data_IF_091998670433
#
_entry.id   IF_091998670433
#
_cell.length_a   1.000
_cell.length_b   1.000
_cell.length_c   1.000
_cell.angle_alpha   90.00
_cell.angle_beta   90.00
_cell.angle_gamma   90.00
#
_symmetry.space_group_name_H-M   'P 1'
#
loop_
_entity.id
_entity.type
_entity.pdbx_description
1 polymer ?
#
# COMPACT_ATOMS: atom_id res chain seq x y z
N UNK A 1 -6.33 -18.10 -22.66
CA UNK A 1 -6.34 -18.13 -21.46
C UNK A 1 -7.17 -17.08 -21.09
N UNK A 2 -8.23 -17.72 -19.58
CA UNK A 2 -8.88 -16.83 -18.40
C UNK A 2 -8.67 -15.76 -17.86
N UNK A 3 -9.50 -15.43 -17.26
CA UNK A 3 -8.65 -13.69 -16.73
C UNK A 3 -8.15 -14.53 -14.96
N UNK A 4 -8.67 -15.75 -14.91
CA UNK A 4 -8.38 -16.62 -13.63
C UNK A 4 -6.73 -17.24 -13.80
N UNK A 5 -7.00 -17.68 -15.18
CA UNK A 5 -5.57 -18.53 -15.31
C UNK A 5 -4.32 -17.47 -15.33
N UNK A 6 -4.84 -15.72 -15.77
CA UNK A 6 -3.67 -15.08 -16.12
C UNK A 6 -3.17 -14.87 -14.60
N UNK A 7 -4.72 -14.52 -13.74
CA UNK A 7 -3.91 -14.09 -12.47
C UNK A 7 -3.71 -15.02 -11.39
N UNK A 8 -3.88 -16.47 -11.16
CA UNK A 8 -3.45 -17.52 -11.25
C UNK A 8 -1.86 -17.61 -11.29
N UNK A 9 -1.64 -17.32 -12.60
CA UNK A 9 -0.28 -17.69 -13.11
C UNK A 9 0.83 -16.60 -12.57
N UNK A 10 -0.08 -15.25 -12.46
CA UNK A 10 0.49 -13.71 -11.96
C UNK A 10 1.22 -14.02 -10.67
N UNK A 11 0.24 -14.40 -9.82
CA UNK A 11 -0.03 -14.80 -8.41
C UNK A 11 1.30 -15.97 -7.98
N UNK A 12 1.18 -17.25 -8.48
CA UNK A 12 2.18 -18.53 -8.59
C UNK A 12 3.53 -17.85 -9.03
N UNK A 13 4.00 -16.95 -10.28
CA UNK A 13 5.26 -16.72 -10.30
C UNK A 13 5.64 -15.55 -9.52
N UNK A 14 4.70 -14.43 -8.71
CA UNK A 14 5.12 -13.96 -7.64
C UNK A 14 5.45 -14.89 -6.63
N UNK A 15 5.02 -15.55 -6.34
CA UNK A 15 5.30 -16.34 -4.73
C UNK A 15 6.36 -17.21 -4.99
N UNK A 16 7.04 -17.44 -6.37
CA UNK A 16 8.11 -18.21 -6.70
C UNK A 16 9.31 -17.27 -6.95
N UNK A 17 9.12 -15.71 -7.11
CA UNK A 17 10.39 -15.26 -6.75
C UNK A 17 10.84 -15.35 -5.39
N UNK A 18 12.41 -15.19 -5.69
CA UNK A 18 13.63 -15.81 -4.47
C UNK A 18 14.14 -14.73 -4.84
N UNK A 19 14.94 -13.95 -3.80
CA UNK A 19 15.44 -13.03 -3.44
C UNK A 19 17.33 -12.99 -3.02
N UNK A 20 17.89 -12.68 -2.82
CA UNK A 20 19.06 -12.58 -2.41
C UNK A 20 18.47 -12.38 -0.31
N UNK A 21 19.29 -12.76 0.39
CA UNK A 21 18.47 -12.56 1.81
C UNK A 21 18.68 -11.03 2.43
N UNK A 22 19.51 -10.22 2.23
CA UNK A 22 19.63 -9.39 2.20
C UNK A 22 18.78 -7.70 1.25
N UNK A 23 18.24 -7.89 0.54
CA UNK A 23 17.90 -7.45 -0.57
C UNK A 23 16.03 -6.87 -0.23
N UNK A 24 15.90 -6.06 0.89
CA UNK A 24 14.58 -6.03 1.21
C UNK A 24 13.49 -5.06 0.57
N UNK A 25 14.22 -4.31 -0.55
CA UNK A 25 13.05 -3.71 -1.87
C UNK A 25 12.92 -4.35 -2.39
N UNK A 26 13.14 -5.12 -3.26
CA UNK A 26 12.85 -6.63 -4.37
C UNK A 26 11.71 -7.15 -3.19
N UNK A 27 11.77 -7.61 -1.85
CA UNK A 27 11.14 -8.41 -1.09
C UNK A 27 9.51 -7.73 -0.98
N UNK A 28 9.97 -6.48 -0.40
CA UNK A 28 9.20 -5.12 -0.30
C UNK A 28 8.18 -5.16 -1.78
N UNK A 29 8.56 -5.00 -2.86
CA UNK A 29 7.43 -4.47 -4.11
C UNK A 29 7.23 -6.13 -4.09
N UNK A 30 7.37 -7.08 -4.21
CA UNK A 30 6.80 -8.63 -4.21
C UNK A 30 5.52 -8.73 -3.42
N UNK A 31 6.13 -8.38 -2.19
CA UNK A 31 4.99 -8.41 -1.11
C UNK A 31 3.97 -7.47 -1.28
N UNK A 32 4.10 -6.46 -1.77
CA UNK A 32 2.94 -5.20 -2.53
C UNK A 32 2.22 -5.41 -3.37
N UNK A 33 2.69 -6.11 -4.25
CA UNK A 33 2.23 -6.59 -5.52
C UNK A 33 1.36 -7.99 -5.14
N UNK A 34 1.63 -8.94 -4.50
CA UNK A 34 0.63 -10.29 -3.69
C UNK A 34 -0.60 -9.17 -3.23
N UNK A 35 0.24 -7.83 -2.44
CA UNK A 35 -1.08 -7.16 -1.40
C UNK A 35 -2.21 -6.40 -2.71
N UNK A 36 -1.42 -6.03 -3.33
CA UNK A 36 -2.56 -5.52 -4.59
C UNK A 36 -3.38 -6.72 -5.04
N UNK A 37 -2.79 -7.53 -5.37
CA UNK A 37 -3.52 -9.03 -6.29
C UNK A 37 -4.87 -9.56 -5.42
N UNK A 38 -5.00 -9.47 -3.87
CA UNK A 38 -5.75 -9.66 -3.38
C UNK A 38 -6.90 -8.55 -3.34
N UNK A 39 -6.68 -7.36 -3.78
CA UNK A 39 -7.80 -6.79 -3.92
C UNK A 39 -8.72 -7.25 -5.53
N UNK A 40 -8.19 -7.70 -6.44
CA UNK A 40 -9.00 -8.14 -7.32
C UNK A 40 -10.11 -9.50 -6.98
N UNK A 41 -10.34 -9.79 -6.04
CA UNK A 41 -10.84 -10.97 -5.33
C UNK A 41 -12.25 -9.87 -4.72
N UNK A 42 -12.05 -8.90 -4.56
CA UNK A 42 -13.13 -8.45 -3.70
C UNK A 42 -14.49 -7.85 -4.35
N UNK A 43 -14.12 -8.00 -5.47
CA UNK A 43 -15.79 -8.19 -6.81
C UNK A 43 -16.52 -9.13 -6.81
N UNK A 44 -16.00 -10.63 -5.72
CA UNK A 44 -17.12 -11.50 -5.66
C UNK A 44 -18.02 -11.49 -4.62
N UNK A 45 -19.05 -11.10 -4.08
CA UNK A 45 -20.09 -11.51 -3.06
C UNK A 45 -19.65 -12.62 -2.56
N UNK A 46 -19.48 -12.42 -1.46
CA UNK A 46 -19.48 -13.38 -0.48
C UNK A 46 -18.12 -13.79 -0.28
N UNK A 47 -17.15 -13.38 -0.60
CA UNK A 47 -15.52 -13.61 -0.76
C UNK A 47 -15.42 -12.84 0.54
N UNK A 48 -15.13 -12.71 1.70
CA UNK A 48 -14.32 -11.23 2.67
C UNK A 48 -12.94 -12.67 3.00
N UNK A 49 -11.94 -12.22 2.02
CA UNK A 49 -10.83 -13.04 2.74
C UNK A 49 -9.44 -11.91 3.24
N UNK A 50 -8.85 -12.77 4.78
CA UNK A 50 -8.28 -11.95 5.30
C UNK A 50 -6.94 -12.58 4.99
N UNK A 51 -6.09 -11.87 5.13
CA UNK A 51 -4.80 -12.08 4.35
C UNK A 51 -3.78 -11.88 5.69
N UNK A 52 -3.79 -12.60 6.90
CA UNK A 52 -2.50 -12.31 8.54
C UNK A 52 -1.29 -12.38 8.46
N UNK A 53 -0.81 -13.41 7.23
CA UNK A 53 0.39 -14.09 7.24
C UNK A 53 0.93 -12.96 6.39
N UNK A 54 0.40 -12.85 4.89
CA UNK A 54 0.64 -11.52 3.87
C UNK A 54 0.28 -9.94 4.13
N UNK A 55 -0.38 -9.86 5.82
CA UNK A 55 0.22 -8.59 5.74
C UNK A 55 0.88 -8.60 7.11
N UNK A 56 1.62 -9.52 7.90
CA UNK A 56 2.54 -9.10 8.86
C UNK A 56 4.12 -9.40 8.11
N UNK A 57 4.26 -10.24 6.84
CA UNK A 57 5.20 -10.04 6.11
C UNK A 57 5.51 -8.80 5.82
N UNK A 58 4.50 -8.46 5.02
CA UNK A 58 4.69 -6.96 4.45
C UNK A 58 4.86 -5.63 5.40
N UNK A 59 3.97 -6.21 6.83
CA UNK A 59 4.18 -5.04 7.73
C UNK A 59 6.14 -4.82 8.17
N UNK A 60 6.41 -6.48 8.18
CA UNK A 60 8.02 -6.55 8.35
C UNK A 60 8.84 -5.83 7.66
N UNK A 61 8.43 -5.93 5.74
CA UNK A 61 9.18 -5.40 5.41
C UNK A 61 8.99 -4.21 5.27
N UNK A 62 7.97 -3.40 5.18
CA UNK A 62 7.83 -2.33 5.33
C UNK A 62 8.62 -1.47 6.78
N UNK A 63 8.87 -2.02 7.64
CA UNK A 63 9.53 -1.47 8.72
C UNK A 63 11.14 -1.42 8.75
N UNK A 64 10.90 -2.67 7.73
CA UNK A 64 13.03 -2.80 7.98
C UNK A 64 13.36 -2.01 6.80
N UNK A 65 12.62 -2.06 5.54
CA UNK A 65 12.92 -0.90 4.48
C UNK A 65 13.19 0.75 5.02
N UNK A 66 14.17 1.14 4.47
CA UNK A 66 14.79 2.92 4.52
C UNK A 66 14.73 3.38 3.42
N UNK A 67 14.00 3.81 2.62
CA UNK A 67 14.37 4.48 1.35
C UNK A 67 15.30 5.73 1.31
N UNK A 68 16.50 5.39 -0.03
CA UNK A 68 17.38 6.47 0.18
C UNK A 68 17.29 7.29 -1.25
N UNK A 69 16.93 6.69 -2.28
CA UNK A 69 16.46 7.77 -3.35
C UNK A 69 14.78 7.89 -3.44
N UNK A 70 14.83 8.97 -4.31
CA UNK A 70 13.41 9.24 -4.79
C UNK A 70 12.68 8.44 -5.81
N UNK A 71 13.40 7.62 -5.81
CA UNK A 71 12.68 6.31 -6.94
C UNK A 71 11.97 5.08 -5.40
N UNK A 72 13.04 4.98 -4.55
CA UNK A 72 12.36 4.45 -3.91
C UNK A 72 11.21 4.85 -2.53
N UNK A 73 11.20 5.97 -2.72
CA UNK A 73 10.67 6.83 -1.77
C UNK A 73 9.15 6.65 -1.74
N UNK A 74 8.84 6.81 -3.76
CA UNK A 74 7.51 6.88 -4.56
C UNK A 74 7.47 5.51 -4.62
N UNK A 75 8.25 4.50 -4.66
CA UNK A 75 7.75 3.22 -4.89
C UNK A 75 7.58 2.22 -3.07
N UNK A 76 7.90 2.89 -2.14
CA UNK A 76 7.54 2.77 -0.62
C UNK A 76 5.81 3.37 -0.12
N UNK A 77 5.98 4.53 -0.77
CA UNK A 77 4.80 5.18 -0.85
C UNK A 77 3.98 4.49 -1.08
N UNK A 78 3.91 4.11 -2.05
CA UNK A 78 2.80 2.83 -3.41
C UNK A 78 2.60 1.57 -2.40
N UNK A 79 3.72 1.23 -2.11
CA UNK A 79 3.11 -0.05 -1.26
C UNK A 79 2.95 0.27 0.35
N UNK A 80 2.67 1.42 0.83
CA UNK A 80 1.89 1.53 2.20
C UNK A 80 0.50 1.91 1.71
N UNK A 81 0.51 2.08 0.17
CA UNK A 81 -1.24 2.77 0.56
C UNK A 81 -1.49 1.59 -0.41
N UNK A 82 -1.23 0.92 -0.58
CA UNK A 82 -1.64 -0.26 -1.30
C UNK A 82 -2.12 -1.28 0.17
N UNK A 83 -0.91 -1.94 0.75
CA UNK A 83 -0.88 -2.15 1.91
C UNK A 83 -2.42 -1.89 3.30
N UNK A 84 -2.55 -0.78 2.97
CA UNK A 84 -3.13 0.22 3.52
C UNK A 84 -4.67 0.05 3.18
N UNK A 85 -4.90 -0.46 1.79
CA UNK A 85 -6.11 0.47 0.91
C UNK A 85 -6.25 -1.51 0.66
N UNK A 86 -5.63 -2.59 1.50
CA UNK A 86 -6.02 -3.84 0.93
C UNK A 86 -5.93 -5.18 2.25
N UNK A 87 -4.73 -4.88 2.98
CA UNK A 87 -5.04 -6.18 3.73
C UNK A 87 -3.82 -6.12 5.15
N UNK A 88 -4.17 -4.35 5.35
CA UNK A 88 -3.14 -4.03 6.30
C UNK A 88 -5.33 -3.84 7.42
N UNK A 89 -5.42 -4.40 8.36
CA UNK A 89 -7.16 -4.93 8.97
C UNK A 89 -6.12 -3.99 10.35
N UNK A 90 -7.18 -3.93 11.27
CA UNK A 90 -6.65 -3.16 12.82
C UNK A 90 -7.22 -2.17 13.21
N UNK A 91 -7.09 -2.23 14.76
CA UNK A 91 -7.14 -0.84 15.35
C UNK A 91 -6.10 0.33 15.03
N UNK A 92 -5.03 -0.55 15.35
CA UNK A 92 -3.37 0.06 15.48
C UNK A 92 -2.92 0.27 14.18
N UNK A 93 -3.38 1.32 13.43
CA UNK A 93 -2.41 1.49 12.40
C UNK A 93 -1.59 2.72 12.24
N UNK A 94 -1.40 3.23 13.74
CA UNK A 94 -0.70 4.35 13.89
C UNK A 94 0.75 4.48 13.18
N UNK A 95 1.34 3.08 13.33
CA UNK A 95 2.78 2.68 12.96
C UNK A 95 2.73 3.40 10.85
N UNK A 96 1.69 2.68 10.48
CA UNK A 96 1.60 2.97 9.28
C UNK A 96 1.21 4.21 8.77
N UNK A 97 0.90 5.04 9.07
CA UNK A 97 0.30 6.53 8.99
C UNK A 97 1.65 7.64 9.45
N UNK A 98 2.17 7.06 10.52
CA UNK A 98 3.89 7.54 11.00
C UNK A 98 4.69 7.56 9.78
N UNK A 99 4.76 6.55 8.78
CA UNK A 99 5.60 6.06 7.75
C UNK A 99 5.33 6.97 6.75
N UNK A 100 4.04 6.61 6.07
CA UNK A 100 3.06 7.47 5.11
C UNK A 100 3.34 8.79 5.04
N UNK A 101 2.56 9.29 6.26
CA UNK A 101 2.75 10.37 6.18
C UNK A 101 3.75 11.90 5.33
N UNK A 102 5.08 11.57 6.27
CA UNK A 102 6.38 12.14 5.00
C UNK A 102 6.43 12.24 3.93
N UNK A 103 6.00 10.78 3.35
CA UNK A 103 6.12 9.89 1.75
C UNK A 103 5.11 10.84 0.81
N UNK A 104 3.72 10.98 1.36
CA UNK A 104 2.76 11.72 0.58
C UNK A 104 3.13 12.67 0.00
N UNK A 105 3.76 14.07 0.72
CA UNK A 105 3.33 15.18 0.09
C UNK A 105 4.91 15.26 -0.69
N UNK A 106 5.58 14.30 -0.23
CA UNK A 106 7.48 14.35 -0.88
C UNK A 106 7.22 13.78 -2.26
N UNK A 107 6.45 12.69 -2.33
CA UNK A 107 6.55 11.47 -3.43
C UNK A 107 5.64 11.67 -4.10
N UNK A 108 4.25 11.74 -3.51
CA UNK A 108 2.87 11.55 -4.14
C UNK A 108 2.20 12.44 -4.66
N UNK A 109 2.42 13.48 -4.05
CA UNK A 109 1.75 14.84 -4.54
C UNK A 109 0.84 15.28 -3.21
N UNK A 110 0.24 16.47 -3.46
CA UNK A 110 -0.78 17.51 -2.77
C UNK A 110 -1.93 17.13 -1.89
N UNK A 111 -2.47 17.07 -3.43
CA UNK A 111 -3.64 16.52 -3.47
C UNK A 111 -4.44 15.36 -4.00
N UNK A 112 -5.69 15.34 -3.09
CA UNK A 112 -5.75 13.52 -4.17
C UNK A 112 -5.98 13.24 -5.85
N UNK A 113 -6.11 13.92 -6.08
CA UNK A 113 -5.81 13.91 -7.76
C UNK A 113 -4.33 13.60 -8.23
N UNK A 114 -3.61 14.48 -7.48
CA UNK A 114 -1.84 14.21 -7.84
C UNK A 114 -1.31 13.13 -7.38
N UNK A 115 -1.94 12.42 -6.13
CA UNK A 115 -1.52 11.51 -5.35
C UNK A 115 -2.45 10.07 -6.18
N UNK A 116 -3.77 10.07 -6.72
CA UNK A 116 -4.21 9.02 -7.45
C UNK A 116 -3.46 9.16 -9.12
N UNK A 117 -2.67 9.85 -9.80
CA UNK A 117 -2.68 10.00 -10.62
C UNK A 117 -0.76 9.39 -10.57
N UNK A 118 -0.25 9.21 -9.42
CA UNK A 118 1.00 8.73 -9.23
C UNK A 118 0.77 7.64 -9.04
N UNK A 119 0.29 6.95 -8.04
CA UNK A 119 -0.05 5.69 -7.50
C UNK A 119 -0.28 4.61 -8.80
N UNK A 120 -1.14 5.35 -9.74
CA UNK A 120 -1.69 4.97 -11.08
C UNK A 120 -0.56 4.50 -12.32
N UNK A 121 0.56 5.14 -12.08
CA UNK A 121 1.56 5.02 -12.67
C UNK A 121 2.23 3.50 -12.25
N UNK A 122 2.25 2.79 -11.27
CA UNK A 122 2.49 1.33 -10.79
C UNK A 122 1.32 0.63 -11.23
N UNK A 123 0.60 0.48 -10.13
CA UNK A 123 -1.10 -0.06 -9.82
C UNK A 123 -1.69 0.88 -9.08
N UNK A 124 -2.71 1.00 -9.60
CA UNK A 124 -4.19 1.11 -8.99
C UNK A 124 -5.18 1.19 -9.81
N UNK A 125 -6.44 0.66 -9.19
CA UNK A 125 -7.38 0.51 -9.32
C UNK A 125 -8.23 1.05 -8.96
N UNK A 126 -8.71 1.96 -9.72
CA UNK A 126 -9.80 3.46 -9.26
C UNK A 126 -10.92 2.70 -8.51
N UNK A 127 -11.70 2.07 -9.07
CA UNK A 127 -13.23 1.26 -8.52
C UNK A 127 -12.69 0.95 -7.25
N UNK A 128 -11.94 0.33 -7.01
CA UNK A 128 -11.47 -0.55 -5.75
C UNK A 128 -10.81 0.26 -4.87
N UNK A 129 -9.76 1.22 -5.13
CA UNK A 129 -9.11 1.44 -3.84
C UNK A 129 -8.80 3.32 -3.32
N UNK A 130 -9.97 3.88 -4.76
CA UNK A 130 -10.39 5.44 -4.03
C UNK A 130 -10.97 5.48 -3.05
N UNK A 131 -12.11 5.01 -2.41
CA UNK A 131 -12.97 4.84 -1.45
C UNK A 131 -11.65 4.31 0.32
N UNK A 132 -10.71 3.56 -0.14
CA UNK A 132 -10.01 3.34 0.83
C UNK A 132 -9.05 3.96 1.06
N UNK A 133 -8.44 4.60 -0.03
CA UNK A 133 -7.25 5.19 -0.50
C UNK A 133 -7.22 6.90 0.10
N UNK A 134 -8.87 7.38 -0.13
CA UNK A 134 -8.87 8.57 0.13
C UNK A 134 -9.15 8.96 1.65
N UNK A 135 -9.83 7.72 2.31
CA UNK A 135 -9.78 7.64 4.00
C UNK A 135 -8.58 7.43 4.96
N UNK A 136 -7.22 6.77 4.33
CA UNK A 136 -6.09 6.83 4.19
C UNK A 136 -4.78 8.09 3.98
N UNK A 137 -5.71 8.74 2.81
CA UNK A 137 -5.05 10.34 2.72
C UNK A 137 -5.92 11.30 3.50
N UNK A 138 -6.58 11.57 3.76
CA UNK A 138 -7.31 12.21 4.88
C UNK A 138 -6.81 12.07 5.82
N UNK A 139 -6.76 10.82 6.80
CA UNK A 139 -6.10 10.25 8.27
C UNK A 139 -4.32 11.05 8.00
N UNK A 140 -3.79 11.00 6.91
CA UNK A 140 -2.76 11.44 6.59
C UNK A 140 -2.59 13.64 7.06
N UNK A 141 -3.47 13.77 6.30
CA UNK A 141 -3.96 15.65 6.35
C UNK A 141 -4.05 16.05 7.42
N UNK A 142 -5.13 15.04 7.94
CA UNK A 142 -5.32 15.56 9.77
C UNK A 142 -4.51 15.76 10.84
N UNK A 143 -3.81 14.75 11.04
CA UNK A 143 -2.59 15.20 11.81
C UNK A 143 -1.66 16.24 11.98
N UNK A 144 -1.54 16.89 10.35
CA UNK A 144 -0.98 17.61 10.27
C UNK A 144 -1.69 19.31 10.05
N UNK A 145 -3.08 19.03 10.93
CA UNK A 145 -3.94 20.03 10.96
C UNK A 145 -3.89 20.37 12.24
N UNK A 146 -2.80 20.98 13.18
CA UNK A 146 -3.37 22.13 14.71
C UNK A 146 -3.06 21.10 15.68
N UNK A 147 -2.52 21.31 16.55
CA UNK A 147 -2.30 20.98 18.39
C UNK A 147 -1.98 22.49 18.60
N UNK A 148 -2.41 23.70 17.92
CA UNK A 148 -2.08 25.10 18.31
C UNK A 148 -3.18 25.76 17.57
N UNK A 149 -4.72 25.83 17.90
CA UNK A 149 -5.86 26.08 18.72
C UNK A 149 -6.78 25.82 19.86
N UNK A 150 -6.33 26.13 20.69
CA UNK A 150 -6.99 26.45 21.82
C UNK A 150 -7.55 27.55 22.41
N UNK A 151 -8.07 28.25 22.38
CA UNK A 151 -8.82 28.80 23.35
C UNK A 151 -10.28 28.34 23.55
N UNK A 152 -10.90 28.21 24.22
CA UNK A 152 -12.51 28.59 25.00
C UNK A 152 -12.38 30.09 25.53
#
# INVERSE_FOLDING_TARGET
>A
MSLEDLITYIQSRLLMLEFEYNDIFPELLRLSLLAFLTTIFWGFPGVKFEYPHLANQLRQACMAFTPSTPGESYLYAWALMVGATSVFRGPDQTWLLQRLRPLIRDSLGRTWFEVKNNLRQVMWIDSIHDGPGIEVFNQCLWETGDRSIVPI
#
